data_IF_302278808355
#
_entry.id   IF_302278808355
#
_cell.length_a   1.000
_cell.length_b   1.000
_cell.length_c   1.000
_cell.angle_alpha   90.00
_cell.angle_beta   90.00
_cell.angle_gamma   90.00
#
_symmetry.space_group_name_H-M   'P 1'
#
loop_
_entity.id
_entity.type
_entity.pdbx_description
1 polymer ?
#
# COMPACT_ATOMS: atom_id res chain seq x y z
N UNK A 1 -9.39 22.21 -5.19
CA UNK A 1 -10.56 21.23 -4.61
C UNK A 1 -10.72 21.42 -2.99
N UNK A 2 -9.57 20.87 -1.67
CA UNK A 2 -9.99 21.39 -0.79
C UNK A 2 -9.95 22.70 -0.41
N UNK A 3 -8.85 23.27 -0.69
CA UNK A 3 -8.28 24.73 -0.40
C UNK A 3 -9.20 25.50 -1.06
N UNK A 4 -9.99 24.91 -1.68
CA UNK A 4 -10.90 26.00 -2.91
C UNK A 4 -12.24 25.88 -2.28
N UNK A 5 -12.36 24.88 -1.22
CA UNK A 5 -13.86 24.56 -0.76
C UNK A 5 -14.57 23.76 -2.02
N UNK A 6 -14.40 23.09 -2.46
CA UNK A 6 -14.81 22.62 -3.95
C UNK A 6 -15.44 21.18 -3.60
N UNK A 7 -14.63 20.67 -2.40
CA UNK A 7 -14.85 19.26 -1.83
C UNK A 7 -14.89 19.35 -0.26
N UNK A 8 -16.09 18.76 0.10
CA UNK A 8 -15.82 18.51 1.37
C UNK A 8 -15.01 17.56 2.22
N UNK A 9 -14.37 16.43 1.45
CA UNK A 9 -13.74 15.38 1.55
C UNK A 9 -12.87 14.58 0.64
N UNK A 10 -11.72 14.23 1.07
CA UNK A 10 -11.17 13.62 0.03
C UNK A 10 -10.34 12.32 0.27
N UNK A 11 -10.21 10.92 -0.69
CA UNK A 11 -9.86 9.55 0.00
C UNK A 11 -8.53 10.00 -1.06
N UNK A 12 -7.49 9.50 -0.26
CA UNK A 12 -5.98 9.76 -0.74
C UNK A 12 -5.15 8.17 -0.06
N UNK A 13 -4.17 7.92 -0.65
CA UNK A 13 -3.27 7.34 0.03
C UNK A 13 -1.33 8.27 0.46
N UNK A 14 -0.93 7.36 0.91
CA UNK A 14 0.06 7.63 1.68
C UNK A 14 0.67 8.18 -0.07
N UNK A 15 1.61 9.08 0.38
CA UNK A 15 1.87 10.21 1.27
C UNK A 15 0.96 11.18 1.69
N UNK A 16 -0.11 11.21 0.65
CA UNK A 16 -0.55 12.28 0.46
C UNK A 16 -1.09 12.98 1.77
N UNK A 17 -2.06 11.50 2.25
CA UNK A 17 -2.43 11.90 3.35
C UNK A 17 -1.87 12.58 5.05
N UNK A 18 -0.85 11.83 5.13
CA UNK A 18 0.46 12.31 6.13
C UNK A 18 0.45 13.85 5.75
N UNK A 19 0.50 14.27 4.57
CA UNK A 19 0.88 15.38 4.18
C UNK A 19 -0.09 16.32 4.59
N UNK A 20 -1.09 16.51 4.24
CA UNK A 20 -2.40 17.19 4.26
C UNK A 20 -2.72 17.23 5.81
N UNK A 21 -2.36 16.45 6.44
CA UNK A 21 -2.77 16.16 7.84
C UNK A 21 -1.72 17.17 8.72
N UNK A 22 -0.40 17.03 8.11
CA UNK A 22 0.59 18.11 8.67
C UNK A 22 0.40 19.31 8.41
N UNK A 23 -0.19 19.47 7.05
CA UNK A 23 -0.59 21.11 6.60
C UNK A 23 -1.77 21.79 7.54
N UNK A 24 -2.43 20.96 8.64
CA UNK A 24 -2.91 21.10 9.70
C UNK A 24 -5.01 21.93 9.23
N UNK A 25 -4.69 21.75 8.19
CA UNK A 25 -6.14 22.01 6.89
C UNK A 25 -7.09 20.90 6.93
N UNK A 26 -6.73 19.78 7.43
CA UNK A 26 -7.75 18.76 7.34
C UNK A 26 -7.72 17.46 8.94
N UNK A 27 -8.68 17.38 8.82
CA UNK A 27 -8.71 15.32 10.14
C UNK A 27 -8.79 14.35 9.21
N UNK A 28 -8.36 13.11 9.72
CA UNK A 28 -8.93 11.71 9.77
C UNK A 28 -10.29 11.44 9.31
N UNK A 29 -10.67 10.89 8.42
CA UNK A 29 -12.06 9.94 8.98
C UNK A 29 -11.83 9.33 8.77
N UNK A 30 -11.16 8.31 7.83
CA UNK A 30 -11.48 6.66 7.92
C UNK A 30 -9.41 6.70 7.44
N UNK A 31 -9.17 5.69 8.40
CA UNK A 31 -7.57 5.36 7.80
C UNK A 31 -7.56 3.66 8.07
N UNK A 32 -7.20 3.34 6.25
CA UNK A 32 -7.73 1.68 6.08
C UNK A 32 -6.46 1.08 6.93
N UNK A 33 -4.96 2.10 7.01
CA UNK A 33 -4.30 0.92 8.33
C UNK A 33 -4.59 1.21 9.16
N UNK A 34 -5.29 1.56 10.39
CA UNK A 34 -5.64 2.01 11.39
C UNK A 34 -7.32 1.89 11.81
N UNK A 35 -7.88 2.02 11.13
CA UNK A 35 -9.41 1.53 12.18
C UNK A 35 -10.24 0.24 11.64
N UNK A 36 -10.73 0.03 12.30
CA UNK A 36 -11.67 -0.75 12.28
C UNK A 36 -12.89 -0.71 11.06
N UNK A 37 -13.67 -1.75 10.42
CA UNK A 37 -12.66 -3.27 9.99
C UNK A 37 -11.53 -3.25 9.29
N UNK A 38 -11.14 -2.32 8.61
CA UNK A 38 -10.20 -2.21 7.92
C UNK A 38 -8.83 -2.23 7.96
N UNK A 39 -8.42 -2.03 9.00
CA UNK A 39 -7.43 -2.14 9.66
C UNK A 39 -6.68 -3.92 8.91
N UNK A 40 -7.35 -5.09 9.12
CA UNK A 40 -7.15 -6.21 8.96
C UNK A 40 -7.54 -6.59 7.51
N UNK A 41 -7.66 -6.08 6.54
CA UNK A 41 -7.97 -5.96 5.07
C UNK A 41 -7.24 -5.30 4.31
N UNK A 42 -7.07 -6.60 3.52
CA UNK A 42 -5.75 -6.15 2.48
C UNK A 42 -6.34 -5.48 1.16
N UNK A 43 -5.51 -4.61 1.04
CA UNK A 43 -5.68 -3.18 0.04
C UNK A 43 -5.30 -3.63 -1.17
N UNK A 44 -3.77 -4.16 -1.06
CA UNK A 44 -3.13 -4.26 -2.64
C UNK A 44 -2.99 -5.90 -2.72
N UNK A 45 -2.95 -6.17 -4.32
CA UNK A 45 -2.77 -7.30 -4.53
C UNK A 45 -2.03 -7.42 -6.35
N UNK A 46 -1.10 -8.05 -6.29
CA UNK A 46 -0.85 -8.33 -7.57
C UNK A 46 -1.02 -9.59 -8.11
N UNK A 47 -1.59 -9.72 -9.68
CA UNK A 47 -2.31 -10.30 -10.32
C UNK A 47 -1.34 -10.31 -11.64
N UNK A 48 -1.81 -12.23 -11.72
CA UNK A 48 -1.18 -12.70 -13.01
C UNK A 48 -2.11 -13.12 -13.98
N UNK A 49 -2.09 -13.31 -15.64
CA UNK A 49 -3.16 -13.37 -16.34
C UNK A 49 -2.99 -15.16 -16.32
N UNK A 50 -4.32 -15.77 -16.51
CA UNK A 50 -4.84 -16.87 -16.63
C UNK A 50 -3.96 -17.52 -17.31
N UNK A 51 -3.10 -16.85 -18.63
CA UNK A 51 -2.95 -17.28 -19.65
C UNK A 51 -1.54 -17.82 -19.34
N UNK A 52 -0.66 -17.11 -18.56
CA UNK A 52 1.01 -16.73 -18.30
C UNK A 52 0.91 -17.96 -16.95
N UNK A 53 -0.04 -18.34 -16.09
CA UNK A 53 -0.69 -19.01 -15.28
C UNK A 53 -0.34 -20.52 -15.76
N UNK A 54 -1.28 -20.80 -16.77
CA UNK A 54 -1.52 -22.22 -17.32
C UNK A 54 -0.53 -22.52 -18.09
N UNK A 55 0.75 -21.58 -18.87
CA UNK A 55 1.46 -21.50 -19.16
C UNK A 55 2.67 -22.20 -18.47
N UNK A 56 2.58 -21.78 -17.57
CA UNK A 56 4.25 -21.27 -16.39
C UNK A 56 3.89 -21.42 -14.72
N UNK A 57 3.07 -22.32 -14.39
CA UNK A 57 2.83 -22.39 -13.30
C UNK A 57 3.98 -22.36 -12.04
N UNK A 58 4.80 -23.08 -12.55
CA UNK A 58 6.25 -23.10 -11.59
C UNK A 58 6.89 -21.30 -11.50
N UNK A 59 7.06 -20.76 -12.41
CA UNK A 59 7.42 -19.39 -12.86
C UNK A 59 6.37 -18.31 -11.76
N UNK A 60 4.87 -18.61 -12.22
CA UNK A 60 4.06 -18.07 -11.25
C UNK A 60 4.07 -18.20 -9.50
N UNK A 61 4.32 -19.25 -9.27
CA UNK A 61 4.91 -19.91 -7.91
C UNK A 61 5.76 -19.17 -7.36
N UNK A 62 7.29 -19.22 -8.17
CA UNK A 62 8.18 -18.66 -8.06
C UNK A 62 8.23 -17.04 -7.71
N UNK A 63 7.71 -16.18 -8.71
CA UNK A 63 7.23 -15.11 -8.76
C UNK A 63 6.44 -14.73 -7.27
N UNK A 64 5.24 -15.46 -7.08
CA UNK A 64 4.88 -15.33 -6.15
C UNK A 64 5.43 -15.26 -4.51
N UNK A 65 6.61 -16.02 -4.44
CA UNK A 65 6.84 -16.25 -3.14
C UNK A 65 8.37 -15.37 -3.37
N UNK A 66 8.75 -15.09 -4.73
CA UNK A 66 10.13 -13.61 -4.41
C UNK A 66 8.52 -12.70 -3.65
N UNK A 67 8.02 -12.09 -4.21
CA UNK A 67 7.35 -11.11 -3.80
C UNK A 67 6.74 -10.99 -2.56
N UNK A 68 6.01 -12.24 -2.06
CA UNK A 68 5.82 -12.38 -0.11
C UNK A 68 6.77 -12.30 0.66
N UNK A 69 8.62 -12.88 0.02
CA UNK A 69 9.17 -12.45 0.92
C UNK A 69 9.89 -11.15 0.49
N UNK A 70 9.96 -10.65 -0.19
CA UNK A 70 10.29 -8.70 -0.87
C UNK A 70 9.19 -7.97 0.59
N UNK A 71 7.60 -8.30 0.49
CA UNK A 71 6.92 -8.07 1.41
C UNK A 71 7.11 -7.80 3.14
N UNK A 72 7.33 -9.23 3.17
CA UNK A 72 8.63 -9.66 4.62
C UNK A 72 9.34 -8.47 5.10
N UNK A 73 10.33 -8.91 3.60
CA UNK A 73 11.67 -7.68 4.32
C UNK A 73 11.20 -6.20 4.46
N UNK A 74 10.55 -5.70 3.56
CA UNK A 74 10.08 -4.25 3.52
C UNK A 74 9.54 -4.20 4.96
N UNK A 75 8.77 -4.57 5.65
CA UNK A 75 7.65 -5.17 6.95
C UNK A 75 8.77 -4.87 7.79
N UNK A 76 10.30 -5.55 7.49
CA UNK A 76 11.39 -5.65 8.78
C UNK A 76 12.26 -4.25 8.70
N UNK A 77 12.61 -3.92 7.43
CA UNK A 77 13.14 -3.08 6.86
C UNK A 77 12.41 -1.53 6.06
N UNK A 78 11.34 -1.03 7.03
CA UNK A 78 10.87 0.15 6.06
C UNK A 78 11.75 1.24 5.65
N UNK A 79 12.40 1.52 6.23
CA UNK A 79 13.53 2.57 6.17
C UNK A 79 14.54 2.69 5.07
N UNK A 80 14.99 1.19 4.53
CA UNK A 80 16.08 0.59 3.84
C UNK A 80 15.74 0.76 2.48
N UNK A 81 13.87 -0.04 2.75
CA UNK A 81 13.39 0.11 1.51
C UNK A 81 13.03 1.56 0.76
N UNK A 82 12.32 2.48 2.18
CA UNK A 82 12.12 3.44 1.32
C UNK A 82 13.09 4.47 0.63
N UNK A 83 14.56 4.09 1.32
CA UNK A 83 15.77 4.59 0.51
C UNK A 83 16.03 4.35 -1.05
N UNK A 84 16.19 2.79 -0.54
CA UNK A 84 16.27 1.82 -2.21
C UNK A 84 15.76 2.45 -3.26
N UNK A 85 14.15 2.44 -2.72
CA UNK A 85 13.27 2.89 -3.86
C UNK A 85 13.44 4.17 -4.47
N UNK A 86 13.80 5.09 -4.16
CA UNK A 86 14.62 6.40 -4.51
C UNK A 86 15.49 6.43 -4.73
N UNK A 87 16.29 5.73 -4.54
CA UNK A 87 18.21 5.69 -4.85
C UNK A 87 18.41 5.38 -6.74
N UNK A 88 17.28 3.77 -6.42
CA UNK A 88 16.94 3.20 -7.64
C UNK A 88 15.93 3.54 -8.87
N UNK A 89 15.86 5.19 -8.37
CA UNK A 89 14.93 5.90 -9.32
C UNK A 89 13.02 5.09 -9.62
N UNK A 90 13.02 4.55 -8.81
CA UNK A 90 11.77 3.65 -9.03
C UNK A 90 10.34 4.21 -8.27
N UNK A 91 10.60 5.27 -7.56
CA UNK A 91 9.96 5.80 -7.21
C UNK A 91 10.53 7.87 -6.98
N UNK A 92 9.77 8.84 -7.74
CA UNK A 92 10.20 9.69 -7.89
C UNK A 92 9.47 11.02 -6.20
N UNK A 93 10.19 10.39 -5.27
CA UNK A 93 10.11 11.11 -3.87
C UNK A 93 11.58 11.44 -3.48
N UNK A 94 11.54 11.84 -2.10
CA UNK A 94 12.46 12.30 -1.21
C UNK A 94 12.83 10.96 -0.50
N UNK A 95 14.26 9.83 -0.04
CA UNK A 95 13.94 9.13 1.06
C UNK A 95 13.16 9.62 2.17
N UNK A 96 13.08 10.61 2.60
CA UNK A 96 12.29 11.22 4.30
C UNK A 96 11.07 11.38 3.70
N UNK A 97 10.34 11.21 2.97
CA UNK A 97 8.85 11.13 2.66
C UNK A 97 8.23 9.54 2.25
N UNK A 98 8.89 8.84 1.69
CA UNK A 98 8.95 7.94 1.31
C UNK A 98 9.13 7.06 2.34
N UNK A 99 10.13 7.36 3.49
CA UNK A 99 10.17 6.76 4.90
C UNK A 99 9.03 6.65 5.78
N UNK A 100 8.17 8.02 5.45
CA UNK A 100 7.09 8.34 5.97
C UNK A 100 5.92 7.28 5.50
N UNK A 101 5.54 7.17 3.95
CA UNK A 101 4.98 6.78 3.61
C UNK A 101 5.33 4.89 3.83
N UNK A 102 6.13 4.85 3.98
CA UNK A 102 6.07 2.97 3.75
C UNK A 102 6.18 2.64 5.57
N UNK A 103 6.60 3.77 6.92
CA UNK A 103 6.50 3.49 8.28
C UNK A 103 4.88 3.28 8.60
N UNK A 104 3.82 3.98 7.29
CA UNK A 104 2.42 3.95 7.92
C UNK A 104 1.29 2.86 7.40
N UNK A 105 2.49 1.99 5.93
CA UNK A 105 1.95 1.06 5.48
C UNK A 105 2.43 0.03 6.09
N UNK A 106 1.20 -1.43 6.13
CA UNK A 106 1.99 -2.45 6.70
C UNK A 106 1.87 -3.62 5.34
N UNK A 107 3.46 -4.14 5.73
CA UNK A 107 3.63 -5.26 4.87
C UNK A 107 3.60 -6.55 4.84
N UNK A 108 2.61 -6.76 5.33
CA UNK A 108 2.44 -7.74 6.23
C UNK A 108 1.71 -9.11 5.37
N UNK A 109 2.33 -10.25 4.54
CA UNK A 109 1.84 -10.55 3.43
C UNK A 109 1.04 -12.13 4.02
N UNK A 110 -0.25 -12.29 3.36
CA UNK A 110 -0.81 -13.57 3.88
C UNK A 110 -1.65 -14.24 2.47
N UNK A 111 -1.51 -15.18 2.36
CA UNK A 111 -2.10 -16.21 1.36
C UNK A 111 -3.35 -16.44 1.43
N UNK A 112 -4.17 -16.35 2.78
CA UNK A 112 -5.32 -17.13 3.11
C UNK A 112 -6.10 -15.49 3.44
N UNK A 113 -5.26 -14.53 4.18
CA UNK A 113 -5.81 -13.08 3.97
C UNK A 113 -6.23 -12.57 2.34
N UNK A 114 -5.02 -12.61 1.23
CA UNK A 114 -5.84 -12.33 -0.06
C UNK A 114 -7.02 -13.49 -0.55
N UNK A 115 -6.82 -14.21 0.07
CA UNK A 115 -7.99 -15.49 -0.54
C UNK A 115 -9.25 -14.69 0.00
N UNK A 116 -9.19 -14.52 1.58
CA UNK A 116 -10.18 -13.62 2.37
C UNK A 116 -10.65 -12.58 1.44
N UNK A 117 -9.89 -11.31 1.12
CA UNK A 117 -9.73 -9.93 0.26
C UNK A 117 -10.89 -10.42 -1.12
N UNK A 118 -10.64 -11.03 -1.55
CA UNK A 118 -11.07 -11.01 -2.53
C UNK A 118 -12.32 -11.73 -3.01
N UNK A 119 -12.87 -12.81 -1.45
CA UNK A 119 -14.49 -12.84 -1.21
C UNK A 119 -15.22 -11.51 -1.07
N UNK A 120 -14.18 -10.84 0.28
CA UNK A 120 -14.89 -9.63 0.62
C UNK A 120 -14.91 -8.90 -0.19
N UNK A 121 -13.95 -8.15 -0.81
CA UNK A 121 -14.06 -6.96 -1.85
C UNK A 121 -14.66 -7.62 -3.28
N UNK A 122 -15.34 -8.89 -3.77
CA UNK A 122 -16.34 -9.38 -4.52
C UNK A 122 -17.69 -9.02 -3.92
N UNK A 123 -17.59 -9.22 -2.83
CA UNK A 123 -18.88 -9.20 -2.13
C UNK A 123 -19.72 -7.97 -1.66
N UNK A 124 -18.63 -6.68 -1.64
CA UNK A 124 -19.05 -5.27 -1.28
C UNK A 124 -19.00 -4.81 -2.41
N UNK A 125 -18.55 -5.21 -4.05
CA UNK A 125 -18.78 -4.41 -5.03
C UNK A 125 -19.97 -4.93 -5.66
N UNK A 126 -20.43 -6.05 -5.08
CA UNK A 126 -22.07 -6.49 -5.77
C UNK A 126 -23.24 -5.34 -4.68
N UNK A 127 -22.50 -5.21 -3.34
CA UNK A 127 -23.49 -4.05 -3.01
C UNK A 127 -23.42 -3.04 -3.18
N UNK A 128 -22.27 -2.54 -3.73
CA UNK A 128 -21.78 -0.64 -4.04
C UNK A 128 -22.50 -0.81 -5.74
N UNK A 129 -22.94 -2.08 -6.22
CA UNK A 129 -23.83 -1.98 -7.66
C UNK A 129 -22.28 -1.77 -8.60
N UNK A 130 -21.47 -2.59 -8.26
CA UNK A 130 -20.19 -2.66 -9.68
C UNK A 130 -20.23 -3.72 -9.78
N UNK A 131 -20.80 -4.73 -9.35
CA UNK A 131 -21.21 -6.04 -10.08
C UNK A 131 -22.92 -6.24 -9.78
N UNK A 132 -23.19 -7.09 -11.28
CA UNK A 132 -24.73 -7.55 -11.43
C UNK A 132 -25.43 -8.12 -10.28
N UNK A 133 -26.45 -7.85 -9.99
CA UNK A 133 -27.37 -8.41 -8.75
C UNK A 133 -27.55 -9.57 -8.98
N UNK A 134 -27.39 -10.30 -10.05
CA UNK A 134 -27.14 -11.80 -10.36
C UNK A 134 -26.56 -12.35 -10.40
N UNK A 135 -24.51 -11.75 -9.96
CA UNK A 135 -23.06 -12.13 -10.06
C UNK A 135 -23.79 -13.27 -8.49
N UNK A 136 -22.76 -14.48 -9.04
CA UNK A 136 -22.16 -15.65 -8.27
C UNK A 136 -21.11 -15.37 -7.64
N UNK A 137 -20.80 -14.52 -6.49
CA UNK A 137 -19.50 -13.92 -6.00
C UNK A 137 -18.85 -15.21 -5.56
N UNK A 138 -19.10 -16.26 -5.09
CA UNK A 138 -18.31 -17.55 -4.90
C UNK A 138 -17.58 -17.82 -5.67
N UNK A 139 -18.75 -17.89 -6.71
CA UNK A 139 -18.01 -18.87 -7.98
C UNK A 139 -16.69 -17.63 -8.38
N UNK A 140 -17.23 -16.40 -8.33
CA UNK A 140 -16.33 -15.22 -9.61
C UNK A 140 -14.91 -15.40 -8.61
N UNK A 141 -14.91 -14.92 -6.99
CA UNK A 141 -14.12 -15.13 -6.39
C UNK A 141 -12.79 -16.76 -6.26
N UNK A 142 -13.72 -17.44 -6.40
CA UNK A 142 -12.90 -19.27 -6.48
C UNK A 142 -12.20 -18.89 -7.78
N UNK A 143 -12.95 -18.25 -9.67
CA UNK A 143 -11.91 -17.98 -10.20
C UNK A 143 -10.96 -16.81 -10.42
N UNK A 144 -11.17 -16.05 -9.55
CA UNK A 144 -10.35 -14.63 -9.61
C UNK A 144 -8.80 -14.94 -8.51
N UNK A 145 -9.01 -16.02 -8.09
CA UNK A 145 -7.91 -16.37 -7.11
C UNK A 145 -7.60 -17.83 -6.83
N UNK A 146 -6.09 -18.12 -7.15
CA UNK A 146 -5.41 -19.76 -7.26
C UNK A 146 -4.61 -19.77 -6.08
N UNK A 147 -4.68 -20.73 -5.44
CA UNK A 147 -3.73 -21.55 -4.72
C UNK A 147 -2.33 -22.03 -5.59
N UNK A 148 -0.88 -21.32 -5.53
CA UNK A 148 -0.24 -21.98 -6.11
C UNK A 148 1.01 -22.73 -5.24
N UNK A 149 1.35 -23.52 -5.89
CA UNK A 149 1.77 -24.98 -5.46
C UNK A 149 3.46 -24.18 -4.48
N UNK A 150 3.34 -25.40 -3.53
CA UNK A 150 4.29 -24.49 -2.23
C UNK A 150 4.23 -23.25 -2.08
N UNK A 151 2.87 -22.83 -2.08
CA UNK A 151 2.63 -21.18 -1.57
C UNK A 151 1.68 -20.90 -0.56
N UNK A 152 2.37 -21.26 0.90
CA UNK A 152 1.02 -21.49 1.55
C UNK A 152 1.55 -20.43 3.05
N UNK A 153 0.39 -19.72 3.69
CA UNK A 153 0.62 -19.25 5.35
C UNK A 153 2.09 -19.76 5.82
N UNK A 154 1.82 -21.75 6.14
CA UNK A 154 2.74 -22.07 6.52
C UNK A 154 4.11 -21.94 6.02
N UNK A 155 4.02 -22.02 4.81
CA UNK A 155 5.87 -21.79 4.04
C UNK A 155 6.08 -20.42 4.40
N UNK A 156 5.07 -19.33 4.33
CA UNK A 156 5.78 -17.73 4.57
C UNK A 156 5.59 -16.89 5.78
N UNK A 157 5.45 -18.27 6.81
CA UNK A 157 5.39 -18.18 8.38
C UNK A 157 6.92 -18.57 8.32
N UNK A 158 7.08 -19.91 8.24
CA UNK A 158 8.86 -20.26 7.96
C UNK A 158 10.09 -19.50 6.98
N UNK A 159 9.04 -18.71 6.43
CA UNK A 159 10.71 -17.95 5.79
C UNK A 159 11.04 -16.53 6.64
N UNK A 160 12.29 -16.59 6.86
CA UNK A 160 12.92 -15.34 7.25
C UNK A 160 13.23 -14.55 6.78
N UNK A 161 13.77 -13.28 7.40
CA UNK A 161 14.14 -11.80 6.23
C UNK A 161 15.23 -11.56 7.49
N UNK A 162 16.51 -10.84 6.55
CA UNK A 162 17.56 -10.25 6.99
C UNK A 162 16.34 -8.54 7.82
N UNK A 163 17.48 -8.30 8.88
CA UNK A 163 17.33 -6.95 9.47
C UNK A 163 18.67 -6.32 9.10
N UNK A 164 18.23 -5.23 8.44
CA UNK A 164 19.48 -4.25 7.93
C UNK A 164 19.50 -3.50 9.06
N UNK A 165 20.78 -3.28 9.29
CA UNK A 165 21.30 -1.99 10.05
C UNK A 165 20.72 -0.24 9.78
N UNK A 166 19.66 0.44 10.54
CA UNK A 166 19.27 1.42 10.19
C UNK A 166 18.21 1.21 8.95
N UNK A 167 17.62 -0.03 9.05
CA UNK A 167 16.46 -0.60 8.24
C UNK A 167 15.13 -0.45 8.91
N UNK A 168 14.94 -0.36 10.46
CA UNK A 168 13.46 0.08 11.15
C UNK A 168 13.37 1.32 11.52
N UNK A 169 12.29 1.81 11.68
CA UNK A 169 11.67 3.25 11.49
C UNK A 169 11.67 2.86 14.18
N UNK A 170 12.16 4.01 13.98
CA UNK A 170 11.67 4.67 15.59
C UNK A 170 10.21 4.18 15.99
N UNK A 171 9.99 3.58 16.90
CA UNK A 171 8.68 3.59 17.03
C UNK A 171 7.69 4.58 17.91
N UNK A 172 8.31 5.56 18.08
CA UNK A 172 7.69 6.66 18.41
C UNK A 172 8.34 7.67 17.68
N UNK A 173 8.43 7.48 15.97
CA UNK A 173 7.65 8.70 15.00
C UNK A 173 6.94 9.19 15.14
N UNK A 174 7.21 10.32 15.34
CA UNK A 174 5.41 11.51 15.50
C UNK A 174 5.29 11.97 13.88
N UNK A 175 4.60 11.30 13.11
CA UNK A 175 4.57 11.05 11.40
C UNK A 175 4.12 12.75 11.44
N UNK A 176 3.43 13.31 12.06
CA UNK A 176 3.22 14.65 12.08
C UNK A 176 4.67 15.39 11.98
N UNK A 177 5.58 15.60 13.17
CA UNK A 177 6.45 15.99 13.20
C UNK A 177 7.53 15.95 12.09
N UNK A 178 7.75 14.93 11.11
CA UNK A 178 8.44 14.52 10.14
C UNK A 178 7.76 14.77 9.10
N UNK A 179 6.21 15.09 8.62
CA UNK A 179 5.76 15.04 7.99
C UNK A 179 5.67 17.02 7.95
N UNK A 180 5.78 17.47 8.36
CA UNK A 180 6.24 18.85 9.19
C UNK A 180 7.65 19.42 8.45
N UNK A 181 8.54 18.83 8.83
CA UNK A 181 10.20 18.68 8.50
C UNK A 181 9.97 18.20 7.03
N UNK A 182 9.60 17.58 6.15
CA UNK A 182 9.42 17.43 4.45
C UNK A 182 8.57 18.52 4.43
N UNK A 183 7.72 19.40 4.65
CA UNK A 183 7.18 20.28 4.43
C UNK A 183 8.37 21.68 4.27
N UNK A 184 9.23 21.49 5.23
CA UNK A 184 10.66 22.43 5.38
C UNK A 184 11.43 21.76 4.21
N UNK A 185 11.93 20.86 4.01
CA UNK A 185 12.66 20.17 3.27
C UNK A 185 12.60 20.55 1.56
N UNK A 186 13.63 20.87 0.93
CA UNK A 186 14.01 21.62 0.12
C UNK A 186 14.45 21.26 -1.28
N UNK A 187 14.45 19.66 -0.72
CA UNK A 187 14.30 18.56 -2.00
C UNK A 187 12.75 18.52 -2.84
N UNK A 188 12.89 18.49 -4.30
CA UNK A 188 11.58 18.40 -5.19
C UNK A 188 11.11 16.70 -4.71
N UNK A 189 9.90 16.45 -4.65
CA UNK A 189 9.05 15.93 -5.15
C UNK A 189 7.88 16.05 -5.53
N UNK A 190 7.46 15.14 -6.28
CA UNK A 190 6.29 14.71 -7.26
C UNK A 190 4.67 15.31 -5.65
N UNK A 191 5.18 14.95 -4.84
CA UNK A 191 3.83 14.86 -4.13
C UNK A 191 3.91 16.54 -3.02
N UNK A 192 5.36 17.27 -3.34
CA UNK A 192 5.77 18.49 -3.25
C UNK A 192 4.98 19.61 -3.54
N UNK A 193 4.76 19.36 -4.90
CA UNK A 193 4.82 20.16 -5.82
C UNK A 193 3.10 21.28 -5.54
N UNK A 194 3.57 22.40 -4.43
CA UNK A 194 2.47 23.49 -5.12
C UNK A 194 3.25 24.18 -6.79
N UNK A 195 2.13 23.58 -7.53
CA UNK A 195 2.35 24.74 -8.68
C UNK A 195 1.26 25.56 -8.23
N UNK A 196 1.88 26.62 -7.96
CA UNK A 196 1.62 28.21 -7.39
C UNK A 196 0.71 28.90 -8.74
N UNK A 197 -0.51 28.02 -8.71
CA UNK A 197 -1.32 28.59 -9.82
C UNK A 197 -1.95 29.88 -9.56
N UNK A 198 -1.12 30.76 -9.48
CA UNK A 198 -1.50 32.09 -9.37
C UNK A 198 -0.43 33.06 -10.36
N UNK A 199 -0.02 32.74 -11.30
CA UNK A 199 0.47 33.85 -12.38
C UNK A 199 -0.41 34.95 -11.95
N UNK A 200 0.12 35.82 -11.53
CA UNK A 200 0.29 37.24 -12.56
C UNK A 200 -0.65 37.96 -13.60
N UNK A 201 -1.10 39.15 -13.31
CA UNK A 201 -2.13 39.95 -13.78
C UNK A 201 -3.58 39.61 -13.30
#
# INVERSE_FOLDING_TARGET
ALDKGEVDAVADSEPIGSLLLAQGTVKNVADQARDAPYKDEYCCAVIVSGKFLAAQPKAAAAATRALLKAAKWVEANPAVAARLSVEKKYLASSPELNTVAISHLRYVPSVSGADAAVKSAAAEMKVAGMLSSSTDVAELARRAFVHLDGVTDEWLNSVKVERVAGGQVPPNQDIRLFSELILQDKEESCCKVRKSVAGTE
#
